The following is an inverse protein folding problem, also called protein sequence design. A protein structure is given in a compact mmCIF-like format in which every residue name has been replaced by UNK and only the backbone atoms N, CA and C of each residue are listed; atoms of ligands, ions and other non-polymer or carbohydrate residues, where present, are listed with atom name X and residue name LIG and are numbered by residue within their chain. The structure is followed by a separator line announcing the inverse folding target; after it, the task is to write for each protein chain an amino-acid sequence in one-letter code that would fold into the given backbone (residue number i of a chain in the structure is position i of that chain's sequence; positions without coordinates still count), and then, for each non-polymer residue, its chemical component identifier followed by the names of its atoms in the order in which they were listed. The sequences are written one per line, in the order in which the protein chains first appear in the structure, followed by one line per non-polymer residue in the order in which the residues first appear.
data_IF_048118759116
#
_entry.id   IF_048118759116
#
_cell.length_a   1.000
_cell.length_b   1.000
_cell.length_c   1.000
_cell.angle_alpha   90.00
_cell.angle_beta   90.00
_cell.angle_gamma   90.00
#
_symmetry.space_group_name_H-M   'P 1'
#
loop_
_entity.id
_entity.type
_entity.pdbx_description
1 polymer ?
#
# COMPACT_ATOMS: atom_id res chain seq x y z
N UNK A 1 -25.18 -2.86 11.08
CA UNK A 1 -25.15 -3.91 9.64
C UNK A 1 -25.19 -5.36 10.10
N UNK A 2 -26.47 -5.69 9.85
CA UNK A 2 -27.53 -7.46 9.79
C UNK A 2 -26.70 -7.91 9.22
N UNK A 3 -25.80 -9.15 9.66
CA UNK A 3 -25.03 -9.48 8.46
C UNK A 3 -25.99 -10.84 7.58
N UNK A 4 -25.88 -10.33 6.13
CA UNK A 4 -26.43 -11.29 5.14
C UNK A 4 -26.79 -12.73 5.51
N UNK A 5 -27.38 -13.09 5.78
CA UNK A 5 -27.67 -14.69 5.72
C UNK A 5 -28.22 -14.94 4.63
N UNK A 6 -27.04 -15.64 3.86
CA UNK A 6 -27.07 -16.55 3.08
C UNK A 6 -27.76 -17.65 3.01
N UNK A 7 -29.20 -17.67 2.49
CA UNK A 7 -30.09 -18.78 1.81
C UNK A 7 -29.46 -19.73 1.45
N UNK A 8 -29.18 -21.25 2.35
CA UNK A 8 -29.32 -22.40 1.29
C UNK A 8 -29.54 -22.75 -0.13
N UNK A 9 -29.02 -22.24 -1.41
CA UNK A 9 -29.74 -22.51 -2.38
C UNK A 9 -28.94 -21.65 -3.53
N UNK A 10 -28.38 -20.44 -2.93
CA UNK A 10 -27.62 -19.58 -4.09
C UNK A 10 -26.48 -20.15 -4.52
N UNK A 11 -27.03 -20.06 -6.32
CA UNK A 11 -25.90 -20.04 -6.93
C UNK A 11 -24.80 -19.49 -7.13
N UNK A 12 -24.23 -18.61 -6.03
CA UNK A 12 -23.14 -17.57 -5.51
C UNK A 12 -22.39 -18.43 -6.08
N UNK A 13 -21.29 -18.25 -6.99
CA UNK A 13 -20.06 -18.23 -7.71
C UNK A 13 -19.16 -17.88 -6.38
N UNK A 14 -18.13 -18.98 -6.01
CA UNK A 14 -17.35 -18.12 -4.63
C UNK A 14 -15.90 -17.97 -5.48
N UNK A 15 -15.34 -17.47 -5.03
CA UNK A 15 -13.62 -17.16 -5.16
C UNK A 15 -13.35 -16.77 -3.91
N UNK A 16 -11.31 -17.12 -3.89
CA UNK A 16 -10.49 -16.44 -3.39
C UNK A 16 -9.72 -15.86 -3.61
N UNK A 17 -8.72 -14.95 -2.86
CA UNK A 17 -7.52 -14.32 -3.33
C UNK A 17 -6.59 -15.23 -4.09
N UNK A 18 -5.90 -16.62 -4.27
CA UNK A 18 -5.38 -17.25 -4.97
C UNK A 18 -5.91 -17.51 -6.64
N UNK A 19 -7.89 -17.59 -6.63
CA UNK A 19 -8.46 -17.56 -7.58
C UNK A 19 -8.57 -16.71 -8.03
N UNK A 20 -8.45 -15.05 -7.57
CA UNK A 20 -8.61 -14.10 -8.65
C UNK A 20 -7.18 -13.69 -8.90
N UNK A 21 -6.20 -14.38 -8.04
CA UNK A 21 -4.74 -14.34 -8.89
C UNK A 21 -4.80 -14.81 -10.11
N UNK A 22 -4.81 -16.08 -10.19
CA UNK A 22 -4.90 -16.82 -11.33
C UNK A 22 -5.69 -16.48 -12.46
N UNK A 23 -7.07 -15.97 -11.83
CA UNK A 23 -7.86 -15.67 -13.12
C UNK A 23 -7.78 -14.78 -13.38
N UNK A 24 -7.32 -13.06 -13.35
CA UNK A 24 -6.89 -12.19 -13.54
C UNK A 24 -5.05 -12.00 -14.28
N UNK A 25 -4.49 -13.03 -13.91
CA UNK A 25 -3.59 -12.88 -14.68
C UNK A 25 -2.48 -12.09 -13.73
N UNK A 26 -3.13 -12.15 -12.27
CA UNK A 26 -1.73 -10.61 -11.49
C UNK A 26 -1.02 -12.05 -10.74
N UNK A 27 -0.12 -11.23 -9.90
CA UNK A 27 0.51 -11.92 -8.93
C UNK A 27 -0.64 -11.84 -7.64
N UNK A 28 -0.39 -12.94 -6.42
CA UNK A 28 -1.02 -13.03 -4.80
C UNK A 28 -0.84 -11.57 -4.52
N UNK A 29 -0.04 -10.92 -4.36
CA UNK A 29 0.11 -9.60 -3.41
C UNK A 29 -0.56 -8.68 -4.28
N UNK A 30 -0.75 -8.68 -5.50
CA UNK A 30 -1.80 -7.71 -6.21
C UNK A 30 -3.42 -7.62 -6.05
N UNK A 31 -3.33 -9.02 -6.33
CA UNK A 31 -5.01 -9.73 -5.49
C UNK A 31 -5.05 -9.67 -4.47
N UNK A 32 -4.26 -9.89 -3.36
CA UNK A 32 -3.89 -8.96 -2.02
C UNK A 32 -4.48 -7.20 -1.99
N UNK A 33 -4.10 -6.74 -2.31
CA UNK A 33 -3.98 -5.38 -2.09
C UNK A 33 -5.40 -5.08 -2.58
N UNK A 34 -6.19 -5.19 -4.08
CA UNK A 34 -7.23 -5.27 -4.35
C UNK A 34 -8.21 -5.58 -3.10
N UNK A 35 -7.73 -6.66 -2.59
CA UNK A 35 -8.92 -7.04 -1.44
C UNK A 35 -8.96 -5.89 -0.27
N UNK A 36 -8.37 -4.86 -0.15
CA UNK A 36 -8.00 -3.85 1.00
C UNK A 36 -8.21 -2.69 0.21
N UNK A 37 -8.78 -2.09 -1.15
CA UNK A 37 -9.17 -1.41 -1.88
C UNK A 37 -10.92 -0.98 -1.28
N UNK A 38 -11.43 0.38 -1.47
CA UNK A 38 -12.53 0.60 -1.20
C UNK A 38 -13.39 0.62 -2.42
N UNK A 39 -14.45 -0.22 -1.48
CA UNK A 39 -15.27 -0.85 -1.94
C UNK A 39 -15.43 -2.35 -2.79
N UNK A 40 -14.34 -2.67 -2.90
CA UNK A 40 -14.15 -3.93 -2.72
C UNK A 40 -15.04 -5.25 -1.64
N UNK A 41 -15.43 -5.88 -2.86
CA UNK A 41 -16.59 -7.09 -2.28
C UNK A 41 -16.37 -7.31 -0.41
N UNK A 42 -17.49 -7.38 0.23
CA UNK A 42 -17.43 -7.99 1.84
C UNK A 42 -16.86 -9.43 1.45
N UNK A 43 -16.38 -9.96 2.57
CA UNK A 43 -15.78 -10.92 2.47
C UNK A 43 -16.93 -11.90 3.20
N UNK A 44 -17.29 -12.98 2.59
CA UNK A 44 -18.69 -13.79 2.46
C UNK A 44 -18.43 -14.54 3.86
N UNK A 45 -17.31 -15.28 3.88
CA UNK A 45 -16.93 -16.65 5.28
C UNK A 45 -15.62 -16.64 4.64
N UNK A 46 -14.98 -17.40 6.14
CA UNK A 46 -13.32 -17.49 6.21
C UNK A 46 -13.30 -18.99 6.39
N UNK A 47 -12.70 -20.15 5.68
CA UNK A 47 -13.12 -21.24 6.13
C UNK A 47 -11.39 -22.26 5.82
N UNK A 48 -11.33 -23.25 6.49
CA UNK A 48 -10.54 -23.97 6.97
C UNK A 48 -9.17 -23.67 7.73
N UNK A 49 -8.55 -24.63 8.01
CA UNK A 49 -6.79 -23.94 8.22
C UNK A 49 -6.31 -22.95 7.44
N UNK A 50 -6.17 -21.84 7.92
CA UNK A 50 -5.48 -20.85 7.48
C UNK A 50 -6.76 -19.41 6.75
N UNK A 51 -7.67 -19.66 7.69
CA UNK A 51 -8.91 -18.78 7.34
C UNK A 51 -8.78 -17.55 5.93
N UNK A 52 -8.78 -18.75 5.03
CA UNK A 52 -8.74 -18.31 3.54
C UNK A 52 -10.15 -16.89 3.79
N UNK A 53 -10.37 -15.50 3.19
CA UNK A 53 -11.66 -15.10 2.61
C UNK A 53 -11.46 -15.57 1.76
N UNK A 54 -12.98 -15.86 1.61
CA UNK A 54 -14.19 -16.30 0.30
C UNK A 54 -15.03 -14.92 0.19
N UNK A 55 -14.91 -14.45 -1.55
CA UNK A 55 -15.43 -13.62 -1.80
C UNK A 55 -16.77 -14.16 -2.66
N UNK A 56 -17.76 -12.97 -3.32
CA UNK A 56 -18.40 -13.27 -4.41
C UNK A 56 -17.38 -13.09 -5.51
N UNK A 57 -17.47 -14.41 -6.50
CA UNK A 57 -17.33 -13.97 -7.60
C UNK A 57 -17.35 -12.82 -8.72
N UNK A 58 -18.66 -12.74 -8.73
CA UNK A 58 -19.25 -11.76 -9.84
C UNK A 58 -19.45 -10.02 -9.23
N UNK A 59 -19.33 -10.33 -7.81
CA UNK A 59 -19.22 -8.69 -7.43
C UNK A 59 -17.80 -8.74 -7.26
N UNK A 60 -16.28 -9.56 -7.39
CA UNK A 60 -15.32 -9.41 -7.38
C UNK A 60 -14.94 -9.04 -8.99
N UNK A 61 -15.51 -9.54 -9.83
CA UNK A 61 -15.41 -9.37 -11.89
C UNK A 61 -16.43 -7.84 -12.01
N UNK A 62 -16.76 -7.30 -11.19
CA UNK A 62 -17.42 -6.40 -11.37
C UNK A 62 -16.45 -5.15 -10.47
N UNK A 63 -15.98 -5.34 -9.27
CA UNK A 63 -15.16 -4.06 -8.98
C UNK A 63 -13.88 -4.31 -9.85
N UNK A 64 -13.13 -5.26 -10.30
CA UNK A 64 -11.97 -5.95 -11.16
C UNK A 64 -12.34 -4.74 -12.51
N UNK A 65 -13.25 -5.14 -13.33
CA UNK A 65 -14.25 -4.46 -14.53
C UNK A 65 -13.82 -2.99 -14.42
N UNK A 66 -14.20 -2.80 -13.04
CA UNK A 66 -14.54 -1.06 -12.98
C UNK A 66 -12.64 -0.01 -12.35
N UNK A 67 -12.17 -0.78 -11.66
CA UNK A 67 -11.11 -0.59 -10.84
C UNK A 67 -9.62 -0.92 -11.44
N UNK A 68 -10.06 -2.00 -11.77
CA UNK A 68 -8.53 -2.99 -12.52
C UNK A 68 -8.52 -3.03 -14.23
N UNK A 69 -9.59 -2.12 -14.55
CA UNK A 69 -9.82 -2.75 -15.76
C UNK A 69 -8.93 -3.14 -17.03
N UNK A 70 -7.89 -2.99 -16.80
CA UNK A 70 -6.52 -4.09 -17.87
C UNK A 70 -6.31 -5.58 -17.42
N UNK A 71 -6.53 -5.45 -16.37
CA UNK A 71 -6.44 -6.71 -15.33
C UNK A 71 -7.91 -7.93 -15.88
N UNK A 72 -8.50 -6.80 -15.50
CA UNK A 72 -9.76 -7.77 -16.02
C UNK A 72 -9.67 -7.86 -17.94
N UNK A 73 -9.78 -6.74 -18.89
CA UNK A 73 -9.44 -7.18 -20.10
C UNK A 73 -8.63 -8.77 -20.34
N UNK A 74 -7.59 -8.80 -20.17
CA UNK A 74 -6.44 -9.59 -19.92
C UNK A 74 -6.62 -11.42 -19.74
N UNK A 75 -7.71 -11.02 -18.67
CA UNK A 75 -8.05 -11.86 -18.24
C UNK A 75 -9.39 -12.56 -19.15
N UNK A 76 -9.55 -12.14 -20.34
CA UNK A 76 -10.25 -12.38 -21.46
C UNK A 76 -9.68 -12.65 -22.62
N UNK A 77 -8.85 -12.79 -22.63
CA UNK A 77 -7.53 -13.01 -23.60
C UNK A 77 -8.51 -13.98 -24.06
N UNK A 78 -8.61 -14.36 -25.75
CA UNK A 78 -9.29 -15.31 -26.42
C UNK A 78 -10.60 -14.99 -26.52
N UNK A 79 -11.40 -14.76 -26.13
CA UNK A 79 -12.55 -14.39 -26.06
C UNK A 79 -12.29 -12.69 -27.01
N UNK A 80 -12.83 -12.71 -28.34
CA UNK A 80 -12.88 -12.17 -29.47
C UNK A 80 -13.64 -11.06 -28.91
N UNK A 81 -14.80 -11.06 -28.24
CA UNK A 81 -15.24 -9.39 -28.01
C UNK A 81 -15.83 -9.79 -26.03
N UNK A 82 -14.82 -9.12 -25.77
CA UNK A 82 -14.35 -9.33 -24.34
C UNK A 82 -15.23 -8.45 -23.31
N UNK A 83 -15.69 -7.42 -24.02
CA UNK A 83 -16.70 -6.20 -23.71
C UNK A 83 -17.79 -6.36 -23.80
N UNK A 84 -18.66 -7.50 -25.18
CA UNK A 84 -19.54 -7.46 -25.11
C UNK A 84 -20.01 -6.60 -25.90
N UNK A 85 -19.81 -6.10 -26.82
CA UNK A 85 -19.57 -4.94 -27.52
C UNK A 85 -20.77 -5.38 -29.04
N UNK A 86 -21.80 -4.75 -29.65
CA UNK A 86 -23.05 -5.18 -30.33
C UNK A 86 -22.09 -5.70 -32.06
N UNK A 87 -22.11 -6.96 -32.14
CA UNK A 87 -21.59 -7.14 -33.99
C UNK A 87 -21.60 -6.38 -35.01
N UNK A 88 -20.57 -6.50 -35.91
CA UNK A 88 -20.67 -5.96 -36.94
C UNK A 88 -19.64 -5.78 -37.38
N UNK A 89 -19.69 -5.07 -38.90
CA UNK A 89 -18.44 -5.14 -39.51
C UNK A 89 -17.35 -3.64 -39.17
N UNK A 90 -16.03 -4.11 -39.32
CA UNK A 90 -14.83 -3.29 -39.06
C UNK A 90 -14.86 -2.06 -39.58
N UNK A 91 -15.58 -2.02 -40.77
CA UNK A 91 -15.85 -0.15 -41.32
C UNK A 91 -17.20 -0.01 -41.49
N UNK A 92 -18.04 -0.62 -40.51
CA UNK A 92 -19.32 -0.04 -39.71
C UNK A 92 -18.91 1.48 -39.39
N UNK A 93 -19.28 2.35 -39.88
CA UNK A 93 -19.62 3.73 -39.23
C UNK A 93 -20.31 4.16 -37.84
N UNK A 94 -19.57 4.74 -37.07
CA UNK A 94 -20.23 5.02 -35.72
C UNK A 94 -19.90 6.34 -35.46
N UNK A 95 -21.07 7.36 -35.04
CA UNK A 95 -21.23 8.70 -34.61
C UNK A 95 -20.56 8.86 -33.10
N UNK A 96 -19.99 9.68 -33.06
CA UNK A 96 -19.37 9.87 -31.38
C UNK A 96 -20.19 9.70 -30.69
N UNK A 97 -21.56 10.34 -30.63
CA UNK A 97 -22.52 9.69 -29.44
C UNK A 97 -22.66 8.20 -29.42
N UNK A 98 -22.51 7.38 -30.59
CA UNK A 98 -22.62 5.83 -29.96
C UNK A 98 -21.18 5.79 -29.47
N UNK A 99 -20.27 5.93 -30.11
CA UNK A 99 -19.22 5.66 -29.65
C UNK A 99 -19.19 5.76 -28.24
N UNK A 100 -19.56 6.81 -27.51
CA UNK A 100 -19.98 7.45 -26.34
C UNK A 100 -21.28 6.09 -25.25
N UNK A 101 -21.83 5.91 -25.80
CA UNK A 101 -22.84 4.83 -25.55
C UNK A 101 -22.15 3.43 -25.46
N UNK A 102 -21.08 3.16 -26.17
CA UNK A 102 -21.04 1.88 -26.45
C UNK A 102 -19.93 1.95 -25.13
N UNK A 103 -19.07 3.08 -25.05
CA UNK A 103 -18.07 2.95 -23.96
C UNK A 103 -18.70 3.20 -22.51
N UNK A 104 -20.03 3.67 -22.26
CA UNK A 104 -20.70 3.84 -20.88
C UNK A 104 -20.78 2.12 -20.54
N UNK A 105 -22.07 1.60 -21.93
CA UNK A 105 -22.17 0.03 -21.69
C UNK A 105 -20.66 -0.84 -21.33
N UNK A 106 -19.81 -0.95 -21.95
CA UNK A 106 -18.74 -1.53 -21.79
C UNK A 106 -17.86 -1.15 -20.53
N UNK A 107 -18.17 -0.29 -19.80
CA UNK A 107 -17.17 0.20 -18.64
C UNK A 107 -18.51 0.18 -17.19
N UNK A 108 -19.42 -0.37 -17.57
CA UNK A 108 -20.93 -0.26 -16.86
C UNK A 108 -20.79 1.32 -16.06
N UNK A 109 -21.19 2.28 -16.35
CA UNK A 109 -21.18 3.90 -16.21
C UNK A 109 -21.67 4.37 -17.66
N UNK A 110 -22.56 5.75 -17.14
CA UNK A 110 -22.90 6.29 -18.38
C UNK A 110 -22.54 6.52 -19.43
N UNK A 111 -23.03 6.72 -20.61
CA UNK A 111 -22.42 7.77 -21.79
C UNK A 111 -21.67 8.47 -22.04
N UNK A 112 -20.66 8.38 -22.13
CA UNK A 112 -19.81 9.22 -21.92
C UNK A 112 -20.07 10.79 -23.29
N UNK A 113 -19.87 11.73 -22.69
CA UNK A 113 -20.49 12.88 -23.33
C UNK A 113 -19.58 13.38 -24.80
N UNK A 114 -20.60 13.73 -25.62
CA UNK A 114 -19.67 14.00 -26.79
C UNK A 114 -18.58 15.33 -26.99
N UNK A 115 -19.19 16.08 -25.67
CA UNK A 115 -17.76 17.79 -25.66
C UNK A 115 -16.53 16.66 -24.71
N UNK A 116 -16.85 15.55 -23.91
CA UNK A 116 -15.43 14.75 -23.73
C UNK A 116 -14.78 13.80 -24.74
N UNK A 117 -15.45 13.42 -25.57
CA UNK A 117 -15.17 12.58 -26.28
C UNK A 117 -14.24 13.59 -27.50
N UNK A 118 -14.81 14.42 -27.69
CA UNK A 118 -14.19 16.00 -28.94
C UNK A 118 -12.41 16.23 -28.34
N UNK A 119 -12.85 15.90 -26.69
CA UNK A 119 -11.21 16.63 -26.33
C UNK A 119 -10.24 15.32 -26.00
N UNK A 120 -11.09 13.97 -25.91
CA UNK A 120 -10.02 13.02 -26.23
C UNK A 120 -9.43 12.67 -27.63
N UNK A 121 -10.16 13.29 -28.49
CA UNK A 121 -9.98 13.58 -30.11
C UNK A 121 -8.67 14.40 -30.14
N UNK A 122 -8.69 15.82 -29.33
CA UNK A 122 -7.82 16.42 -29.39
C UNK A 122 -6.34 15.88 -28.45
N UNK A 123 -6.51 15.48 -27.68
CA UNK A 123 -5.69 14.82 -27.04
C UNK A 123 -5.01 13.57 -27.41
N UNK A 124 -5.12 12.90 -28.80
CA UNK A 124 -5.02 11.65 -29.29
C UNK A 124 -4.89 10.83 -28.69
N UNK A 125 -6.22 10.48 -27.74
CA UNK A 125 -6.85 9.88 -26.76
C UNK A 125 -7.86 8.72 -27.34
N UNK A 126 -8.68 9.30 -28.47
CA UNK A 126 -9.43 8.94 -29.60
C UNK A 126 -8.79 9.22 -31.04
N UNK A 127 -8.60 8.49 -31.78
CA UNK A 127 -7.99 8.62 -32.94
C UNK A 127 -8.95 9.78 -33.82
N UNK A 128 -8.70 10.32 -34.62
CA UNK A 128 -9.38 11.02 -36.03
C UNK A 128 -10.01 10.41 -36.15
N UNK A 129 -11.24 10.82 -36.72
CA UNK A 129 -12.71 10.59 -37.85
C UNK A 129 -11.81 9.95 -39.11
N UNK A 130 -12.24 8.82 -39.07
CA UNK A 130 -12.08 8.00 -40.51
C UNK A 130 -12.77 8.56 -41.51
N UNK A 131 -13.62 8.75 -41.35
CA UNK A 131 -14.25 9.46 -42.15
C UNK A 131 -15.27 10.86 -42.05
N UNK A 132 -15.25 12.03 -43.13
CA UNK A 132 -15.74 13.14 -42.81
C UNK A 132 -16.76 13.55 -43.79
N UNK A 133 -17.08 14.66 -43.62
CA UNK A 133 -18.35 15.27 -44.27
C UNK A 133 -18.00 15.80 -46.16
N UNK A 134 -18.39 15.54 -46.36
CA UNK A 134 -17.63 15.71 -48.27
C UNK A 134 -16.32 15.30 -48.80
N UNK A 135 -15.95 14.21 -47.85
CA UNK A 135 -14.88 13.56 -48.04
C UNK A 135 -14.55 12.80 -49.49
N UNK A 136 -15.87 12.92 -50.14
CA UNK A 136 -16.42 12.22 -51.67
C UNK A 136 -16.14 10.68 -52.03
N UNK A 137 -15.87 10.10 -50.28
CA UNK A 137 -15.84 8.04 -50.19
C UNK A 137 -17.46 7.62 -50.20
N UNK A 138 -17.66 6.67 -50.30
CA UNK A 138 -19.45 6.14 -50.00
C UNK A 138 -19.07 5.20 -48.62
N UNK A 139 -19.93 4.89 -48.06
CA UNK A 139 -21.64 5.74 -48.34
C UNK A 139 -21.39 7.22 -47.58
N UNK A 140 -22.06 8.27 -48.24
CA UNK A 140 -21.85 9.66 -48.28
C UNK A 140 -22.15 9.96 -45.98
N UNK A 141 -21.45 10.78 -45.40
CA UNK A 141 -21.70 11.11 -44.23
C UNK A 141 -21.80 12.57 -43.86
N UNK A 142 -22.89 12.75 -43.58
CA UNK A 142 -23.05 14.08 -42.79
C UNK A 142 -22.61 14.70 -41.57
N UNK A 143 -21.62 13.80 -40.87
CA UNK A 143 -20.44 14.09 -39.47
C UNK A 143 -19.83 13.25 -39.68
N UNK A 144 -18.75 13.57 -39.08
CA UNK A 144 -17.38 12.94 -38.46
C UNK A 144 -18.24 11.64 -38.01
N UNK A 145 -17.55 10.22 -38.54
CA UNK A 145 -17.69 9.31 -38.31
C UNK A 145 -16.23 8.58 -37.96
N UNK A 146 -16.16 6.86 -37.11
CA UNK A 146 -15.53 6.27 -37.46
C UNK A 146 -15.59 5.01 -37.67
N UNK A 147 -14.78 4.01 -37.82
CA UNK A 147 -14.81 3.00 -38.52
C UNK A 147 -14.87 1.95 -36.68
N UNK A 148 -16.02 1.12 -36.66
CA UNK A 148 -15.84 0.25 -35.72
C UNK A 148 -14.72 -0.12 -35.15
N UNK A 149 -13.73 -0.81 -36.16
CA UNK A 149 -12.23 -1.24 -35.48
C UNK A 149 -11.90 -0.19 -34.99
N UNK A 150 -11.60 1.11 -34.94
CA UNK A 150 -11.27 2.54 -34.88
C UNK A 150 -11.88 2.66 -33.54
N UNK A 151 -13.35 2.81 -33.30
CA UNK A 151 -13.44 3.10 -32.01
C UNK A 151 -13.76 1.87 -30.69
N UNK A 152 -13.18 0.40 -31.05
CA UNK A 152 -13.31 -0.27 -30.52
C UNK A 152 -11.70 -0.54 -29.77
N UNK A 153 -10.90 -0.13 -30.85
CA UNK A 153 -9.37 -0.15 -30.19
C UNK A 153 -9.44 0.97 -29.02
N UNK A 154 -10.48 2.04 -29.51
CA UNK A 154 -10.78 2.88 -28.00
C UNK A 154 -11.43 2.13 -26.57
N UNK A 155 -12.51 1.74 -27.17
CA UNK A 155 -13.03 1.44 -25.78
C UNK A 155 -12.29 0.35 -25.33
N UNK A 156 -11.28 -0.82 -25.66
CA UNK A 156 -10.77 -1.58 -25.43
C UNK A 156 -9.64 -1.18 -24.59
N UNK A 157 -9.19 -0.42 -24.59
CA UNK A 157 -7.72 0.22 -24.61
C UNK A 157 -6.99 0.36 -23.15
N UNK A 158 -5.90 0.51 -22.87
CA UNK A 158 -5.75 0.16 -21.19
C UNK A 158 -5.85 1.23 -20.93
N UNK A 159 -6.43 1.50 -19.67
CA UNK A 159 -7.05 2.70 -18.94
C UNK A 159 -5.72 2.88 -18.02
N UNK A 160 -4.80 4.26 -18.08
CA UNK A 160 -3.87 4.57 -16.78
C UNK A 160 -4.80 4.62 -15.81
N UNK A 161 -5.04 4.25 -14.81
CA UNK A 161 -5.38 4.34 -13.42
C UNK A 161 -5.81 5.87 -13.41
N UNK A 162 -6.41 6.56 -13.58
CA UNK A 162 -6.92 7.98 -12.71
C UNK A 162 -6.96 8.03 -11.34
N UNK A 163 -5.54 8.27 -11.02
CA UNK A 163 -5.37 7.84 -9.61
C UNK A 163 -6.12 9.37 -8.70
N UNK A 164 -7.22 8.36 -8.15
CA UNK A 164 -7.92 9.13 -7.39
C UNK A 164 -7.13 10.24 -6.42
N UNK A 165 -7.36 11.64 -7.33
CA UNK A 165 -6.74 12.03 -5.83
C UNK A 165 -7.27 12.07 -4.41
N UNK A 166 -6.35 11.56 -3.97
CA UNK A 166 -6.79 11.06 -2.48
C UNK A 166 -7.89 12.10 -1.59
N UNK A 167 -9.08 11.53 -1.53
CA UNK A 167 -10.02 12.53 -1.30
C UNK A 167 -9.21 13.26 0.27
N UNK A 168 -8.84 14.26 0.42
CA UNK A 168 -8.08 15.05 1.58
C UNK A 168 -8.48 14.28 3.00
N UNK A 169 -7.50 13.19 3.02
CA UNK A 169 -7.28 12.43 4.40
C UNK A 169 -7.58 13.41 5.30
N UNK A 170 -8.23 13.84 6.12
CA UNK A 170 -8.27 14.84 6.94
C UNK A 170 -7.56 13.75 8.14
N UNK A 171 -6.13 14.37 8.70
CA UNK A 171 -5.05 13.78 9.50
C UNK A 171 -6.31 13.09 10.39
N UNK A 172 -5.51 11.96 10.79
CA UNK A 172 -6.10 10.98 12.50
C UNK A 172 -6.27 11.91 13.54
N UNK A 173 -7.41 12.50 14.06
CA UNK A 173 -7.20 13.59 14.84
C UNK A 173 -6.87 12.72 16.11
N UNK A 174 -5.20 12.54 16.68
CA UNK A 174 -4.44 11.77 17.81
C UNK A 174 -4.51 12.77 18.94
N UNK A 175 -5.30 12.28 19.76
CA UNK A 175 -5.51 12.63 21.47
C UNK A 175 -3.82 13.18 21.51
N UNK A 176 -4.14 13.99 22.45
CA UNK A 176 -2.30 14.07 23.25
C UNK A 176 -1.44 12.61 23.62
N UNK A 177 -2.80 11.97 24.06
CA UNK A 177 -1.86 10.61 25.12
C UNK A 177 -1.58 9.85 23.96
N UNK A 178 -2.04 10.00 22.62
CA UNK A 178 -1.40 9.09 21.56
C UNK A 178 -0.05 9.44 20.76
N UNK A 179 0.69 11.12 21.15
CA UNK A 179 1.96 11.59 21.16
C UNK A 179 2.92 10.90 21.77
N UNK A 180 3.91 10.28 21.16
CA UNK A 180 5.12 9.48 21.16
C UNK A 180 5.91 10.87 22.32
N UNK A 181 6.51 10.29 23.41
CA UNK A 181 7.57 11.17 23.72
C UNK A 181 8.97 11.16 23.39
N UNK A 182 8.82 12.43 22.34
CA UNK A 182 10.08 12.30 22.03
C UNK A 182 11.54 13.77 22.59
N UNK A 183 12.33 13.23 22.94
CA UNK A 183 13.08 14.50 22.68
C UNK A 183 13.05 15.55 21.26
N UNK A 184 12.62 16.66 22.10
CA UNK A 184 12.39 17.33 20.27
C UNK A 184 13.80 18.54 20.81
N UNK A 185 14.12 19.31 20.33
CA UNK A 185 15.18 20.50 20.71
C UNK A 185 14.27 21.68 20.96
N UNK A 186 15.09 22.48 21.80
CA UNK A 186 14.02 23.60 22.50
C UNK A 186 13.96 24.64 21.23
N UNK A 187 12.87 25.30 21.86
CA UNK A 187 11.96 26.36 21.24
C UNK A 187 10.75 26.96 22.07
N UNK A 188 10.15 28.09 20.85
CA UNK A 188 8.69 28.48 21.97
C UNK A 188 7.72 27.92 20.93
N UNK A 189 6.37 27.41 21.41
CA UNK A 189 5.31 26.73 20.67
C UNK A 189 5.10 27.41 19.32
N UNK A 190 5.22 28.88 19.47
CA UNK A 190 5.08 30.06 18.45
C UNK A 190 6.47 30.18 17.72
N UNK A 191 7.00 29.25 18.05
CA UNK A 191 8.59 29.08 16.80
C UNK A 191 8.03 29.21 14.82
N UNK A 192 8.16 29.78 14.34
CA UNK A 192 7.90 29.61 12.51
C UNK A 192 9.12 29.16 12.37
N UNK A 193 8.75 27.55 11.53
CA UNK A 193 9.54 26.84 11.36
C UNK A 193 9.09 26.54 9.73
N UNK A 194 10.08 26.48 8.70
CA UNK A 194 10.44 26.30 7.73
C UNK A 194 10.22 24.94 6.97
N UNK A 195 10.12 24.27 6.07
CA UNK A 195 9.95 22.94 5.99
C UNK A 195 11.34 22.54 5.89
N UNK A 196 11.77 23.31 5.63
CA UNK A 196 13.95 22.95 5.77
C UNK A 196 14.00 22.33 7.25
N UNK A 197 14.01 23.26 8.37
CA UNK A 197 13.58 23.03 9.68
C UNK A 197 12.53 21.77 10.30
N UNK A 198 11.50 21.83 9.63
CA UNK A 198 10.83 20.79 10.03
C UNK A 198 11.21 19.11 9.53
N UNK A 199 11.83 19.21 8.72
CA UNK A 199 12.89 17.81 7.74
C UNK A 199 13.98 17.71 8.80
N UNK A 200 14.22 18.73 9.38
CA UNK A 200 15.79 18.52 9.78
C UNK A 200 15.36 17.93 11.34
N UNK A 201 14.16 18.35 12.20
CA UNK A 201 14.03 17.94 13.17
C UNK A 201 13.09 16.24 13.12
N UNK A 202 12.50 16.30 12.23
CA UNK A 202 11.68 15.12 11.81
C UNK A 202 13.15 13.78 11.86
N UNK A 203 14.47 13.86 11.42
CA UNK A 203 15.01 12.82 10.54
C UNK A 203 15.38 12.88 12.02
N UNK A 204 15.97 13.90 12.82
CA UNK A 204 16.90 13.70 14.08
C UNK A 204 16.13 12.80 15.00
N UNK A 205 14.18 13.86 15.25
CA UNK A 205 14.20 12.67 15.98
C UNK A 205 13.56 11.42 15.49
N UNK A 206 13.47 11.14 14.86
CA UNK A 206 13.50 9.40 14.53
C UNK A 206 15.12 9.00 14.55
N UNK A 207 15.78 9.62 15.26
CA UNK A 207 16.84 8.81 15.39
C UNK A 207 17.85 8.46 13.75
N UNK A 208 17.62 9.30 12.65
CA UNK A 208 18.29 8.69 11.57
C UNK A 208 19.20 9.45 11.08
N UNK A 209 19.82 10.80 12.01
CA UNK A 209 20.69 11.33 11.64
C UNK A 209 20.82 12.73 10.73
N UNK A 210 19.59 12.27 9.75
CA UNK A 210 19.76 12.96 8.83
C UNK A 210 18.47 13.41 8.25
N UNK A 211 18.19 15.00 7.69
CA UNK A 211 16.87 15.56 7.13
C UNK A 211 16.13 14.34 6.38
N UNK A 212 14.79 14.54 6.74
CA UNK A 212 13.93 13.64 5.90
C UNK A 212 13.61 14.24 4.51
N UNK A 213 13.52 13.65 3.38
CA UNK A 213 13.76 13.97 2.59
C UNK A 213 12.43 14.53 1.78
N UNK A 214 12.93 16.07 0.98
CA UNK A 214 12.17 16.91 0.29
C UNK A 214 11.05 15.91 -0.40
N UNK A 215 11.05 15.45 -0.87
CA UNK A 215 10.06 14.78 -1.70
C UNK A 215 9.09 13.68 -0.66
N UNK A 216 9.78 12.95 0.71
CA UNK A 216 8.53 12.47 1.23
C UNK A 216 7.97 13.44 2.15
N UNK A 217 8.09 14.45 2.62
CA UNK A 217 7.49 15.65 2.98
C UNK A 217 6.35 16.00 2.23
N UNK A 218 7.07 16.26 1.29
CA UNK A 218 5.56 17.06 0.16
C UNK A 218 4.83 16.02 -0.20
N UNK A 219 4.91 14.31 -0.53
CA UNK A 219 4.25 13.33 -0.33
C UNK A 219 3.04 13.45 1.14
N UNK A 220 3.96 13.58 1.96
CA UNK A 220 3.12 13.44 3.31
C UNK A 220 2.22 14.85 3.56
N UNK A 221 2.70 15.63 2.80
CA UNK A 221 1.59 17.24 2.52
C UNK A 221 0.30 16.76 2.07
N UNK A 222 0.98 16.25 0.80
CA UNK A 222 -0.21 15.64 -0.38
C UNK A 222 -1.36 14.63 0.63
N UNK A 223 -0.89 13.71 1.11
CA UNK A 223 -1.69 12.50 1.90
C UNK A 223 -2.13 13.65 2.82
N UNK A 224 -2.20 14.64 3.39
CA UNK A 224 -2.39 15.12 4.54
C UNK A 224 -1.90 15.05 5.83
N UNK A 225 -0.87 14.15 6.00
CA UNK A 225 0.00 13.69 6.85
C UNK A 225 0.86 14.74 7.84
N UNK A 226 1.37 15.57 6.87
CA UNK A 226 1.98 16.87 7.02
C UNK A 226 0.32 18.24 7.60
N UNK A 227 0.25 18.93 8.24
CA UNK A 227 -0.83 19.71 8.70
C UNK A 227 0.20 20.80 7.47
N UNK A 228 -1.34 21.63 7.06
CA UNK A 228 -0.59 22.91 5.99
C UNK A 228 0.22 23.60 6.79
N UNK A 229 0.78 24.60 6.42
CA UNK A 229 1.45 25.72 6.66
C UNK A 229 0.56 26.81 7.48
N UNK A 230 0.87 27.02 8.45
CA UNK A 230 0.24 28.28 9.79
C UNK A 230 0.22 29.72 8.85
N UNK A 231 1.46 29.60 8.66
CA UNK A 231 1.67 31.06 7.88
C UNK A 231 2.67 30.79 6.38
N UNK A 232 1.59 31.69 5.58
CA UNK A 232 2.14 32.00 3.80
C UNK A 232 2.48 33.20 3.88
N UNK A 233 3.20 33.39 2.67
CA UNK A 233 4.07 34.54 1.85
C UNK A 233 2.89 35.40 1.64
N UNK A 234 2.70 36.52 2.27
CA UNK A 234 1.66 37.47 2.28
C UNK A 234 0.44 37.11 2.70
N UNK A 235 0.72 36.67 3.76
CA UNK A 235 -0.53 36.43 5.13
C UNK A 235 -0.86 37.71 5.42
N UNK A 236 0.13 38.88 5.59
CA UNK A 236 -0.73 40.07 6.11
C UNK A 236 -0.92 39.76 7.72
N UNK A 237 0.30 38.83 8.06
CA UNK A 237 0.39 38.39 9.48
C UNK A 237 2.05 38.94 10.08
N UNK A 238 2.12 39.30 10.92
CA UNK A 238 3.31 39.47 11.69
C UNK A 238 4.25 38.33 12.51
N UNK A 239 5.09 37.98 12.12
CA UNK A 239 5.97 38.26 11.59
C UNK A 239 5.95 38.20 10.07
N UNK A 240 6.32 38.90 9.04
CA UNK A 240 6.37 38.43 7.60
C UNK A 240 7.31 37.21 7.43
N UNK A 241 6.58 35.98 6.70
CA UNK A 241 7.44 34.97 6.22
C UNK A 241 7.83 34.97 4.79
N UNK A 242 8.82 34.41 4.39
CA UNK A 242 8.87 34.91 2.64
C UNK A 242 8.87 33.03 2.26
N UNK A 243 8.52 32.26 2.92
CA UNK A 243 8.65 30.76 2.87
C UNK A 243 7.27 30.43 3.46
N UNK A 244 6.27 28.88 2.95
CA UNK A 244 5.46 28.41 3.83
C UNK A 244 6.15 27.74 5.28
N UNK A 245 5.38 28.84 6.46
CA UNK A 245 6.25 28.11 7.96
C UNK A 245 4.97 27.59 8.72
N UNK A 246 5.62 27.03 9.38
CA UNK A 246 4.63 25.83 10.87
C UNK A 246 5.04 26.35 12.03
N UNK A 247 3.83 26.95 12.84
CA UNK A 247 4.16 27.03 14.53
C UNK A 247 4.57 25.31 14.78
N UNK A 248 5.83 25.28 15.85
CA UNK A 248 6.33 24.85 16.31
C UNK A 248 5.45 23.93 16.92
N UNK A 249 4.37 24.09 17.34
CA UNK A 249 3.13 23.66 18.16
C UNK A 249 2.57 22.94 17.05
N UNK A 250 2.18 23.49 15.89
CA UNK A 250 1.80 21.95 15.09
C UNK A 250 2.54 21.29 14.52
N UNK A 251 3.89 21.58 14.41
CA UNK A 251 5.18 21.02 13.71
C UNK A 251 5.19 19.68 14.40
N UNK A 252 5.26 19.88 16.20
CA UNK A 252 5.45 18.92 16.96
C UNK A 252 4.74 17.58 17.25
N UNK A 253 3.33 18.01 16.81
CA UNK A 253 2.02 17.33 16.96
C UNK A 253 2.72 16.13 15.63
N UNK A 254 3.10 16.42 14.37
CA UNK A 254 3.59 15.57 13.59
C UNK A 254 4.81 15.15 13.68
N UNK A 255 5.84 15.82 14.38
CA UNK A 255 7.01 14.53 14.70
C UNK A 255 6.54 13.60 15.92
N UNK A 256 5.89 13.99 16.68
CA UNK A 256 5.60 13.09 17.85
C UNK A 256 4.19 12.04 17.33
N UNK A 257 4.02 12.16 16.13
CA UNK A 257 3.02 11.08 15.51
C UNK A 257 3.15 9.54 15.68
N UNK A 258 3.12 8.00 16.04
CA UNK A 258 3.68 7.46 15.73
C UNK A 258 3.86 6.59 14.01
N UNK A 259 4.91 6.79 13.89
CA UNK A 259 4.83 6.02 12.69
C UNK A 259 4.13 5.35 12.63
N UNK A 260 4.36 4.88 10.90
CA UNK A 260 3.44 3.49 10.78
C UNK A 260 4.47 2.10 11.14
N UNK A 261 5.52 2.27 12.03
CA UNK A 261 6.28 1.69 12.92
C UNK A 261 5.49 1.84 14.72
N UNK A 262 5.52 3.21 14.81
CA UNK A 262 4.95 3.00 16.62
C UNK A 262 3.20 2.59 16.09
N UNK A 263 2.59 2.45 15.09
CA UNK A 263 0.68 2.18 14.84
C UNK A 263 0.97 0.80 15.14
N UNK A 264 2.52 0.05 14.31
CA UNK A 264 2.20 -1.66 14.74
C UNK A 264 2.94 -2.22 16.26
N UNK A 265 3.62 -0.97 16.94
CA UNK A 265 3.98 -0.97 18.26
C UNK A 265 2.58 -1.34 18.94
N UNK A 266 1.75 0.31 18.60
CA UNK A 266 0.56 -0.04 19.55
C UNK A 266 -0.44 -0.76 19.16
N UNK A 267 -1.21 -1.13 17.85
CA UNK A 267 -1.81 -2.32 17.88
C UNK A 267 -1.57 -3.72 18.85
N UNK A 268 0.36 -4.26 18.48
CA UNK A 268 0.36 -4.86 19.63
C UNK A 268 -0.28 -4.52 20.72
N UNK A 269 0.22 -3.11 21.29
CA UNK A 269 -0.03 -2.84 22.97
C UNK A 269 -1.20 -2.93 23.77
N UNK A 270 -2.40 -2.18 22.79
CA UNK A 270 -3.11 -1.64 22.93
C UNK A 270 -4.39 -3.00 23.14
N UNK A 271 -4.54 -3.67 22.72
CA UNK A 271 -5.24 -5.14 22.77
C UNK A 271 -4.70 -5.66 24.02
N UNK A 272 -4.15 -5.50 24.65
CA UNK A 272 -3.27 -6.04 25.31
C UNK A 272 -3.18 -5.61 26.99
N UNK A 273 -3.43 -4.32 27.23
CA UNK A 273 -2.74 -3.33 28.11
C UNK A 273 -4.03 -3.39 29.81
N UNK A 274 -5.42 -4.06 29.16
CA UNK A 274 -6.03 -4.91 30.25
C UNK A 274 -6.21 -6.15 30.86
N UNK A 275 -4.84 -6.69 30.32
CA UNK A 275 -4.46 -8.06 31.08
C UNK A 275 -2.89 -8.62 30.83
N UNK A 276 -1.98 -7.52 31.01
CA UNK A 276 -0.07 -7.82 31.07
C UNK A 276 0.35 -7.70 32.32
N UNK A 277 -0.50 -7.60 33.43
CA UNK A 277 0.59 -7.40 34.83
C UNK A 277 1.18 -8.71 35.29
N UNK A 278 1.58 -9.69 34.53
CA UNK A 278 1.90 -11.23 34.96
C UNK A 278 2.56 -12.01 33.99
N UNK A 279 2.79 -11.88 33.06
CA UNK A 279 3.91 -12.62 32.55
C UNK A 279 5.46 -12.46 32.82
N UNK A 280 5.98 -13.21 33.99
CA UNK A 280 7.06 -13.50 34.09
C UNK A 280 7.73 -13.87 33.16
N UNK A 281 9.28 -12.96 33.26
CA UNK A 281 9.98 -13.50 32.12
C UNK A 281 10.50 -14.76 31.59
N UNK A 282 10.39 -15.45 30.53
CA UNK A 282 10.80 -16.76 30.22
C UNK A 282 12.18 -16.99 30.83
N UNK A 283 12.81 -17.40 32.04
CA UNK A 283 13.59 -17.40 32.70
C UNK A 283 14.04 -18.94 32.52
N UNK A 284 13.07 -19.80 32.18
CA UNK A 284 13.09 -21.54 31.77
C UNK A 284 13.23 -21.50 30.32
N UNK A 285 13.97 -21.14 29.47
CA UNK A 285 14.00 -21.02 28.13
C UNK A 285 15.03 -22.10 28.24
N UNK A 286 14.77 -23.34 27.57
CA UNK A 286 16.12 -24.49 27.63
C UNK A 286 16.64 -23.96 26.31
N UNK A 287 18.21 -23.24 26.41
CA UNK A 287 19.06 -22.99 25.34
C UNK A 287 19.29 -24.28 24.83
N UNK A 288 19.88 -24.63 23.66
CA UNK A 288 20.90 -26.11 22.89
C UNK A 288 21.89 -25.67 23.97
N UNK A 289 22.76 -26.73 24.08
CA UNK A 289 23.66 -26.80 25.07
C UNK A 289 24.97 -26.06 24.23
N UNK A 290 26.25 -25.28 24.79
CA UNK A 290 27.27 -24.40 24.11
C UNK A 290 27.94 -23.50 25.14
N UNK A 291 28.87 -23.05 24.51
CA UNK A 291 29.99 -21.86 25.76
C UNK A 291 29.19 -20.62 25.32
N UNK A 292 29.19 -19.74 26.19
CA UNK A 292 28.67 -18.16 26.05
C UNK A 292 29.51 -17.66 24.86
N UNK A 293 30.97 -18.17 24.74
CA UNK A 293 31.95 -17.57 23.97
C UNK A 293 31.40 -18.42 22.36
N UNK A 294 30.67 -19.15 22.77
CA UNK A 294 30.69 -19.47 21.10
C UNK A 294 29.70 -18.46 20.03
N UNK A 295 30.85 -18.39 19.21
CA UNK A 295 30.07 -17.79 17.49
C UNK A 295 29.35 -17.85 16.90
N UNK A 296 28.16 -17.40 16.89
CA UNK A 296 26.98 -18.01 15.90
C UNK A 296 26.93 -16.76 14.96
N UNK A 297 27.05 -17.18 13.71
CA UNK A 297 26.01 -16.97 12.67
C UNK A 297 24.60 -16.75 12.14
N UNK A 298 24.27 -15.46 12.07
CA UNK A 298 22.98 -15.20 11.51
C UNK A 298 21.63 -16.24 11.51
N UNK A 299 22.48 -17.07 10.73
CA UNK A 299 21.83 -18.70 10.32
C UNK A 299 21.52 -18.92 11.41
N UNK A 300 22.50 -19.84 12.18
CA UNK A 300 22.19 -20.72 13.18
C UNK A 300 21.04 -20.02 14.64
N UNK A 301 21.47 -18.16 14.46
CA UNK A 301 20.70 -17.75 15.42
C UNK A 301 19.53 -17.75 14.93
N UNK A 302 18.81 -17.70 13.82
CA UNK A 302 17.52 -17.80 13.40
C UNK A 302 16.86 -19.49 13.20
N UNK A 303 17.94 -20.46 13.66
CA UNK A 303 17.47 -22.14 13.79
C UNK A 303 17.36 -21.87 15.21
N UNK A 304 18.59 -21.84 15.97
CA UNK A 304 18.38 -21.42 17.25
C UNK A 304 16.45 -20.90 18.04
N UNK A 305 16.38 -19.66 17.22
CA UNK A 305 15.28 -18.91 17.64
C UNK A 305 13.87 -19.75 17.14
N UNK A 306 13.95 -20.29 15.71
CA UNK A 306 12.68 -21.05 15.96
C UNK A 306 12.46 -22.51 16.38
N UNK A 307 13.99 -23.20 17.22
CA UNK A 307 13.48 -23.92 18.22
C UNK A 307 13.11 -23.62 19.24
N UNK A 308 13.47 -22.77 19.44
CA UNK A 308 13.16 -21.71 21.41
C UNK A 308 12.09 -21.71 21.60
N UNK A 309 11.47 -21.20 20.36
CA UNK A 309 10.10 -20.23 19.98
C UNK A 309 8.84 -21.57 20.05
N UNK A 310 9.45 -22.67 19.83
CA UNK A 310 8.51 -24.13 19.39
C UNK A 310 8.10 -23.67 17.81
N UNK A 311 8.51 -23.02 16.51
CA UNK A 311 7.62 -22.85 15.64
C UNK A 311 7.88 -23.67 14.82
N UNK A 312 8.47 -24.80 14.78
CA UNK A 312 8.60 -25.79 13.91
C UNK A 312 9.33 -25.81 12.85
N UNK A 313 9.89 -24.01 12.89
CA UNK A 313 10.73 -23.78 11.37
C UNK A 313 11.60 -22.99 12.09
N UNK A 314 12.89 -22.96 11.37
CA UNK A 314 13.80 -21.94 11.58
C UNK A 314 13.14 -20.80 11.26
N UNK A 315 13.48 -19.49 12.32
CA UNK A 315 13.39 -18.09 11.41
C UNK A 315 14.33 -18.22 10.39
N UNK A 316 13.81 -17.25 9.01
CA UNK A 316 14.30 -17.53 8.11
C UNK A 316 15.45 -16.14 8.27
N UNK A 317 16.33 -16.30 6.74
CA UNK A 317 17.69 -15.23 7.36
C UNK A 317 16.83 -13.81 6.66
N UNK A 318 15.85 -13.60 5.89
CA UNK A 318 15.14 -12.43 5.89
C UNK A 318 15.07 -11.91 6.74
N UNK A 319 13.93 -12.72 7.82
CA UNK A 319 13.50 -12.16 9.18
C UNK A 319 14.45 -12.20 10.28
N UNK A 320 15.36 -13.06 10.34
CA UNK A 320 16.75 -12.31 11.26
C UNK A 320 17.59 -10.92 10.94
N UNK A 321 17.85 -11.10 9.52
CA UNK A 321 18.09 -9.71 9.00
C UNK A 321 17.24 -8.24 9.13
N UNK A 322 16.12 -8.31 9.35
CA UNK A 322 15.42 -7.24 9.87
C UNK A 322 15.48 -7.19 10.88
N UNK A 323 15.21 -8.53 11.87
CA UNK A 323 15.65 -8.11 13.46
C UNK A 323 16.87 -7.00 13.93
N UNK A 324 18.56 -7.58 12.99
CA UNK A 324 19.10 -6.80 13.10
C UNK A 324 18.93 -5.32 13.06
N UNK A 325 18.60 -4.99 11.30
CA UNK A 325 18.23 -3.60 10.88
C UNK A 325 17.36 -2.93 11.79
N UNK A 326 16.11 -3.46 12.76
CA UNK A 326 15.21 -3.55 13.52
C UNK A 326 15.57 -2.76 14.97
N UNK A 327 17.21 -3.15 15.08
CA UNK A 327 17.60 -3.34 16.79
C UNK A 327 16.83 -4.08 17.53
N UNK A 328 16.11 -4.83 17.05
CA UNK A 328 16.35 -6.50 17.91
C UNK A 328 16.90 -7.39 18.07
N UNK A 329 18.11 -7.64 17.06
CA UNK A 329 19.15 -8.42 17.44
C UNK A 329 20.61 -6.92 18.11
N UNK A 330 21.20 -7.71 18.68
CA UNK A 330 22.08 -6.82 18.79
C UNK A 330 23.16 -6.62 18.02
N UNK A 331 24.07 -5.30 17.78
CA UNK A 331 24.86 -5.50 16.81
C UNK A 331 26.57 -6.86 16.44
N UNK A 332 26.73 -7.41 15.47
CA UNK A 332 27.96 -8.21 15.84
C UNK A 332 28.96 -8.15 16.43
N UNK A 333 28.67 -9.62 17.42
CA UNK A 333 30.30 -8.86 18.34
C UNK A 333 31.48 -9.33 17.43
N UNK A 334 31.49 -9.81 16.66
CA UNK A 334 32.85 -9.87 15.61
C UNK A 334 32.22 -10.35 13.57
N UNK A 335 33.38 -9.30 13.24
CA UNK A 335 33.18 -9.30 11.65
C UNK A 335 34.20 -9.40 11.22
N UNK A 336 34.30 -10.08 9.77
CA UNK A 336 35.27 -10.63 8.88
C UNK A 336 36.91 -9.60 9.16
N UNK A 337 36.12 -8.43 9.21
CA UNK A 337 37.31 -7.61 8.85
C UNK A 337 38.07 -6.69 10.32
N UNK A 338 37.73 -7.58 11.43
CA UNK A 338 37.97 -7.30 12.70
C UNK A 338 39.56 -7.49 12.95
N UNK A 339 39.86 -8.92 12.24
CA UNK A 339 41.14 -9.09 12.65
C UNK A 339 41.97 -9.97 13.94
N UNK A 340 40.90 -10.36 14.18
CA UNK A 340 40.62 -11.26 15.68
C UNK A 340 40.57 -12.81 15.26
N UNK A 341 40.95 -13.74 15.91
CA UNK A 341 41.30 -14.98 16.22
C UNK A 341 40.34 -15.22 16.84
N UNK A 342 39.38 -17.06 16.78
CA UNK A 342 39.51 -17.31 15.42
C UNK A 342 38.53 -16.17 14.42
N UNK A 343 39.39 -16.65 12.87
CA UNK A 343 39.04 -15.64 12.27
C UNK A 343 37.96 -16.01 11.65
N UNK A 344 36.37 -14.91 11.63
CA UNK A 344 34.94 -15.35 10.91
C UNK A 344 35.31 -14.78 9.65
N UNK A 345 33.96 -16.03 9.01
CA UNK A 345 33.54 -16.15 7.83
C UNK A 345 32.63 -14.72 7.18
N UNK A 346 31.89 -14.71 7.79
CA UNK A 346 31.02 -13.32 8.21
C UNK A 346 30.12 -13.14 10.06
N UNK A 347 29.39 -11.82 9.76
CA UNK A 347 29.11 -11.20 11.28
C UNK A 347 28.44 -12.38 11.59
N UNK A 348 29.16 -12.35 12.94
CA UNK A 348 28.95 -13.13 14.55
C UNK A 348 28.51 -13.12 15.31
N UNK A 349 27.72 -13.74 16.54
CA UNK A 349 27.60 -13.00 17.69
C UNK A 349 27.88 -13.83 18.51
N UNK A 350 28.29 -13.79 19.68
CA UNK A 350 28.97 -14.68 20.81
C UNK A 350 27.06 -14.95 21.50
N UNK A 351 27.54 -16.21 21.75
CA UNK A 351 26.15 -17.32 22.24
C UNK A 351 25.61 -16.11 23.18
N UNK A 352 26.55 -15.44 24.56
CA UNK A 352 26.13 -14.99 25.52
C UNK A 352 25.24 -13.44 24.74
N UNK A 353 25.39 -12.74 23.62
CA UNK A 353 25.43 -11.78 23.15
C UNK A 353 23.84 -12.37 22.03
N UNK A 354 23.31 -13.08 21.65
CA UNK A 354 22.25 -13.72 20.90
C UNK A 354 21.85 -14.44 22.21
N UNK A 355 22.10 -14.86 23.09
CA UNK A 355 21.21 -15.20 24.27
C UNK A 355 19.79 -14.31 24.99
N UNK A 356 20.72 -12.73 24.42
CA UNK A 356 19.49 -11.50 25.07
C UNK A 356 18.76 -11.44 24.65
N UNK A 357 18.72 -11.95 22.74
CA UNK A 357 17.66 -11.98 21.92
C UNK A 357 16.49 -12.79 21.95
N UNK A 358 16.73 -14.17 22.32
CA UNK A 358 16.03 -15.30 22.55
C UNK A 358 15.32 -14.95 24.18
N UNK A 359 15.77 -14.32 24.88
CA UNK A 359 15.26 -14.22 26.22
C UNK A 359 14.61 -12.66 26.54
N UNK A 360 14.47 -11.76 25.09
CA UNK A 360 13.49 -11.05 25.33
C UNK A 360 11.85 -11.16 25.62
N UNK A 361 11.37 -10.84 27.05
CA UNK A 361 9.78 -10.87 26.98
C UNK A 361 9.39 -9.92 26.19
N UNK A 362 8.34 -11.10 25.44
CA UNK A 362 7.24 -10.41 24.75
C UNK A 362 7.71 -10.55 22.98
N UNK A 363 6.86 -11.23 22.03
CA UNK A 363 7.18 -11.20 20.70
C UNK A 363 7.82 -10.42 19.82
N UNK A 364 8.37 -11.55 19.33
CA UNK A 364 8.94 -12.17 17.89
C UNK A 364 7.43 -13.29 17.42
N UNK A 365 6.91 -12.45 16.58
CA UNK A 365 5.59 -13.65 16.04
C UNK A 365 5.12 -14.86 17.10
N UNK A 366 3.83 -14.41 18.13
CA UNK A 366 3.40 -16.32 18.21
C UNK A 366 2.50 -16.31 17.40
N UNK A 367 2.59 -17.53 17.18
CA UNK A 367 1.54 -18.67 16.80
C UNK A 367 0.57 -18.37 16.03
N UNK A 368 0.44 -18.93 14.40
CA UNK A 368 -0.96 -19.51 13.53
C UNK A 368 -1.11 -20.94 14.53
#
# INVERSE_FOLDING_TARGET
MEPTVIRAGSTQKRTTINKMADRYKVDRSAAYQWSQEEGFPHVLSRTGQGNAAIYDADEVDAFVRQNHFAAWLQSREGNKNPLNLPDGGPRDLLTLKRIGELEGRALGRPATEVATLRTYISKGILAKPDREPDDGQRPTVTQQMWHRETAYAYISRPRRRVRRTAVEREAPAYSDEDLLDLELPEGSDDDLLTLEQVRHIDGHARGWGKPTAASTMKKLQGQGLLPKPDRMPGDGLEPPVEKPAWLRSTASRFWRRPGRLGVLARRAGSSRAEGLADEKPLLDLELPAGADDDLLNLQQIGRIDGRVRRRGRATSWAEMRAFLFDGVLDEPDRTPEDGLEPPVKEASWYRSTASRFWRRPGQLGSEQ
#
